data_IF_117317276657
#
_entry.id   IF_117317276657
#
_cell.length_a   1.000
_cell.length_b   1.000
_cell.length_c   1.000
_cell.angle_alpha   90.00
_cell.angle_beta   90.00
_cell.angle_gamma   90.00
#
_symmetry.space_group_name_H-M   'P 1'
#
loop_
_entity.id
_entity.type
_entity.pdbx_description
1 polymer ?
#
# COMPACT_ATOMS: atom_id res chain seq x y z
N UNK A 1 -16.29 4.81 -15.34
CA UNK A 1 -16.11 4.98 -16.84
C UNK A 1 -14.69 5.10 -16.44
N UNK A 2 -13.74 5.06 -15.87
CA UNK A 2 -12.18 4.91 -15.65
C UNK A 2 -11.72 4.31 -14.06
N UNK A 3 -12.51 3.58 -13.36
CA UNK A 3 -12.71 2.77 -12.80
C UNK A 3 -12.86 1.17 -13.27
N UNK A 4 -13.62 1.42 -14.37
CA UNK A 4 -13.60 0.15 -15.09
C UNK A 4 -12.61 0.15 -15.82
N UNK A 5 -11.19 1.14 -15.96
CA UNK A 5 -10.23 0.62 -16.21
C UNK A 5 -9.25 0.63 -15.29
N UNK A 6 -9.41 0.63 -14.56
CA UNK A 6 -8.61 -0.30 -13.35
C UNK A 6 -8.90 -1.81 -13.33
N UNK A 7 -8.43 -2.11 -14.34
CA UNK A 7 -9.21 -3.46 -15.13
C UNK A 7 -8.68 -4.19 -13.99
N UNK A 8 -9.11 -5.62 -13.88
CA UNK A 8 -8.77 -6.80 -12.72
C UNK A 8 -7.49 -6.93 -13.08
N UNK A 9 -6.75 -6.76 -14.36
CA UNK A 9 -5.80 -6.76 -14.93
C UNK A 9 -4.51 -5.63 -14.10
N UNK A 10 -5.41 -4.79 -13.24
CA UNK A 10 -4.21 -3.78 -12.62
C UNK A 10 -4.10 -4.32 -11.31
N UNK A 11 -5.12 -5.43 -11.06
CA UNK A 11 -4.57 -6.30 -9.78
C UNK A 11 -4.08 -7.78 -10.09
N UNK A 12 -4.59 -8.11 -11.17
CA UNK A 12 -4.10 -9.71 -11.42
C UNK A 12 -2.98 -9.54 -12.18
N UNK A 13 -2.42 -8.67 -13.10
CA UNK A 13 -1.61 -8.44 -14.10
C UNK A 13 -0.45 -7.53 -14.07
N UNK A 14 0.13 -7.07 -12.66
CA UNK A 14 1.40 -6.20 -12.75
C UNK A 14 2.74 -7.32 -12.39
N UNK A 15 2.91 -7.79 -14.09
CA UNK A 15 3.91 -8.27 -14.22
C UNK A 15 5.21 -7.44 -14.13
N UNK A 16 5.06 -5.78 -13.85
CA UNK A 16 5.58 -4.95 -13.54
C UNK A 16 5.44 -4.12 -12.47
N UNK A 17 5.90 -4.15 -11.17
CA UNK A 17 5.70 -3.46 -10.04
C UNK A 17 5.42 -1.92 -10.42
N UNK A 18 6.41 -1.08 -11.50
CA UNK A 18 6.56 0.00 -11.84
C UNK A 18 5.88 0.98 -12.59
N UNK A 19 5.22 -0.04 -13.42
CA UNK A 19 4.12 0.08 -14.46
C UNK A 19 2.85 0.38 -13.14
N UNK A 20 2.63 -0.51 -12.34
CA UNK A 20 1.58 -0.18 -11.66
C UNK A 20 1.68 1.01 -10.57
N UNK A 21 2.86 1.20 -10.21
CA UNK A 21 3.54 2.17 -9.64
C UNK A 21 3.26 3.38 -10.16
N UNK A 22 3.74 3.81 -11.10
CA UNK A 22 3.43 5.17 -11.54
C UNK A 22 2.28 5.16 -12.43
N UNK A 23 1.11 4.44 -12.38
CA UNK A 23 -0.15 4.19 -13.04
C UNK A 23 -0.73 5.18 -11.73
N UNK A 24 -0.64 4.20 -10.50
CA UNK A 24 -1.22 4.97 -9.14
C UNK A 24 -0.81 6.16 -8.65
N UNK A 25 0.73 6.41 -8.55
CA UNK A 25 1.20 7.76 -8.83
C UNK A 25 0.10 8.97 -9.42
N UNK A 26 0.15 8.67 -10.77
CA UNK A 26 -0.75 9.49 -11.82
C UNK A 26 -1.85 9.52 -10.93
N UNK A 27 -2.31 8.55 -10.60
CA UNK A 27 -3.95 8.69 -10.31
C UNK A 27 -4.23 8.90 -8.95
N UNK A 28 -3.54 8.92 -8.00
CA UNK A 28 -3.64 10.08 -7.03
C UNK A 28 -3.62 10.93 -7.14
N UNK A 29 -2.27 11.29 -7.74
CA UNK A 29 -1.51 12.84 -7.12
C UNK A 29 -2.06 13.70 -8.21
N UNK A 30 -2.91 13.16 -9.70
CA UNK A 30 -3.04 14.46 -10.61
C UNK A 30 -5.17 14.87 -10.09
N UNK A 31 -5.31 14.20 -8.83
CA UNK A 31 -6.83 14.56 -8.75
C UNK A 31 -7.09 15.68 -7.56
N UNK A 32 -8.12 15.80 -7.54
CA UNK A 32 -8.08 16.82 -6.50
C UNK A 32 -8.39 16.01 -5.27
N UNK A 33 -7.83 16.96 -4.20
CA UNK A 33 -7.99 16.42 -2.95
C UNK A 33 -9.02 16.48 -2.14
N UNK A 34 -9.62 16.06 -1.23
CA UNK A 34 -10.54 16.19 -0.51
C UNK A 34 -10.94 15.91 0.75
N UNK A 35 -9.29 16.02 1.17
CA UNK A 35 -9.27 16.31 2.82
C UNK A 35 -8.03 15.23 3.15
N UNK A 36 -7.87 14.75 4.45
CA UNK A 36 -6.93 13.74 4.98
C UNK A 36 -7.96 13.00 6.29
N UNK A 37 -7.98 11.55 5.97
CA UNK A 37 -8.34 10.65 6.81
C UNK A 37 -7.63 10.27 7.88
N UNK A 38 -7.68 10.35 9.28
CA UNK A 38 -6.42 10.21 9.62
C UNK A 38 -6.81 8.63 10.42
N UNK A 39 -6.08 7.99 10.76
CA UNK A 39 -6.24 6.52 11.15
C UNK A 39 -5.52 6.54 12.78
N UNK A 40 -6.29 5.98 13.76
CA UNK A 40 -6.00 5.81 14.90
C UNK A 40 -6.37 4.34 15.39
N UNK A 41 -6.04 3.54 16.03
CA UNK A 41 -6.26 2.23 16.84
C UNK A 41 -6.11 2.46 18.07
N UNK A 42 -4.55 2.13 18.93
CA UNK A 42 -5.31 2.31 20.51
C UNK A 42 -4.91 3.88 21.42
N UNK A 43 -5.32 4.05 22.12
CA UNK A 43 -5.51 5.76 23.06
C UNK A 43 -5.12 5.05 24.41
N UNK A 44 -4.05 5.38 24.68
CA UNK A 44 -4.10 5.28 26.48
C UNK A 44 -2.97 6.26 26.63
N UNK A 45 -3.25 6.99 28.18
CA UNK A 45 -2.19 7.65 28.52
C UNK A 45 -1.21 6.57 29.23
N UNK A 46 -1.90 5.78 29.61
CA UNK A 46 -0.51 4.71 30.07
C UNK A 46 -0.21 4.15 28.81
N UNK A 47 1.24 4.62 28.96
CA UNK A 47 2.10 3.89 27.73
C UNK A 47 2.59 2.54 28.09
N UNK A 48 2.05 1.93 29.06
CA UNK A 48 2.04 0.38 29.06
C UNK A 48 1.15 -0.61 29.12
N UNK A 49 -0.09 0.27 28.31
CA UNK A 49 -1.10 -0.60 28.04
C UNK A 49 -1.16 -0.16 26.43
N UNK A 50 -0.31 0.64 26.04
CA UNK A 50 0.20 0.29 24.58
C UNK A 50 -0.03 -0.95 23.51
N UNK A 51 -0.59 -1.12 22.94
CA UNK A 51 -0.80 -2.39 22.10
C UNK A 51 0.09 -2.64 21.34
N UNK A 52 0.96 -1.18 20.37
CA UNK A 52 2.35 -1.18 19.88
C UNK A 52 2.27 0.15 20.09
N UNK A 53 3.25 0.49 20.28
CA UNK A 53 3.60 2.30 20.01
C UNK A 53 3.89 2.58 18.29
N UNK A 54 3.81 2.12 17.45
CA UNK A 54 3.54 2.24 16.03
C UNK A 54 1.64 2.39 15.62
N UNK A 55 0.74 2.21 16.51
CA UNK A 55 -0.14 2.42 16.42
C UNK A 55 -1.13 2.95 18.08
N UNK A 56 -0.16 3.21 18.58
CA UNK A 56 -0.65 4.18 19.92
C UNK A 56 -0.14 5.39 20.15
N UNK A 57 -1.49 6.14 20.46
CA UNK A 57 -1.13 7.62 21.16
C UNK A 57 -2.19 7.78 22.39
N UNK A 58 -1.45 8.41 23.14
CA UNK A 58 -2.23 9.20 24.60
C UNK A 58 -3.25 10.03 23.90
N UNK A 59 -4.35 10.39 24.76
CA UNK A 59 -5.50 11.05 24.94
C UNK A 59 -4.98 12.67 25.00
N UNK A 60 -4.10 12.77 25.39
CA UNK A 60 -3.65 14.05 25.48
C UNK A 60 -2.60 14.58 24.50
N UNK A 61 -2.15 13.66 24.06
CA UNK A 61 -1.26 14.11 21.98
C UNK A 61 -2.78 14.08 21.15
N UNK A 62 -3.35 13.35 21.29
CA UNK A 62 -4.66 13.64 20.33
C UNK A 62 -5.35 14.68 20.60
N UNK A 63 -5.93 15.11 21.97
CA UNK A 63 -6.38 16.51 21.92
C UNK A 63 -5.48 17.82 21.60
N UNK A 64 -4.41 17.58 22.26
CA UNK A 64 -3.31 18.61 21.01
C UNK A 64 -3.17 18.55 19.99
N UNK A 65 -3.41 17.70 19.52
CA UNK A 65 -3.36 17.32 18.03
C UNK A 65 -4.74 18.07 17.28
N UNK A 66 -5.90 17.64 18.06
CA UNK A 66 -7.22 18.73 17.27
C UNK A 66 -7.44 20.35 17.56
N UNK A 67 -6.89 20.57 18.41
CA UNK A 67 -6.65 21.83 18.51
C UNK A 67 -6.06 22.67 18.44
N UNK A 68 -4.94 22.23 18.05
CA UNK A 68 -3.96 22.74 16.80
C UNK A 68 -4.47 23.10 15.56
N UNK A 69 -4.93 21.74 14.63
CA UNK A 69 -5.51 21.88 13.82
C UNK A 69 -6.88 22.99 13.46
N UNK A 70 -7.41 22.90 14.44
CA UNK A 70 -8.67 23.86 14.13
C UNK A 70 -8.29 25.13 14.64
N UNK A 71 -7.41 25.55 15.16
CA UNK A 71 -6.97 27.01 15.58
C UNK A 71 -6.49 27.46 13.63
N UNK A 72 -5.58 26.60 13.43
CA UNK A 72 -4.90 26.88 11.81
C UNK A 72 -5.69 27.16 10.82
N UNK A 73 -7.31 26.60 11.19
CA UNK A 73 -8.47 26.80 10.60
C UNK A 73 -8.89 25.20 9.62
N UNK A 74 -8.63 24.08 9.94
CA UNK A 74 -9.14 22.87 9.61
C UNK A 74 -10.39 22.61 10.10
N UNK A 75 -10.59 22.11 9.15
CA UNK A 75 -12.82 21.31 9.53
C UNK A 75 -12.70 19.99 9.85
N UNK A 76 -13.40 20.05 10.31
CA UNK A 76 -13.37 18.05 10.62
C UNK A 76 -14.77 17.86 10.40
N UNK A 77 -15.16 16.49 9.48
CA UNK A 77 -16.22 16.39 9.29
C UNK A 77 -16.50 15.03 9.16
N UNK A 78 -17.60 14.57 9.12
CA UNK A 78 -17.79 13.02 9.07
C UNK A 78 -17.49 12.35 8.19
N UNK A 79 -17.09 11.30 7.85
CA UNK A 79 -16.47 10.62 6.40
C UNK A 79 -17.45 10.17 5.17
N UNK A 80 -18.84 10.45 5.72
CA UNK A 80 -19.72 10.68 4.67
C UNK A 80 -20.10 11.78 3.98
N UNK A 81 -19.18 12.98 4.76
CA UNK A 81 -18.81 14.23 3.71
C UNK A 81 -17.55 14.11 2.83
N UNK A 82 -17.18 13.10 2.68
CA UNK A 82 -15.78 13.15 2.36
C UNK A 82 -15.40 13.85 0.78
N UNK A 83 -16.69 13.71 0.29
CA UNK A 83 -16.51 14.27 -1.29
C UNK A 83 -17.19 15.53 -1.48
N UNK A 84 -17.70 15.77 -0.49
CA UNK A 84 -17.47 17.49 -0.41
C UNK A 84 -16.64 18.38 0.60
N UNK A 85 -16.04 17.23 0.92
CA UNK A 85 -14.18 18.52 1.54
C UNK A 85 -13.26 18.94 0.45
N UNK A 86 -12.37 19.73 1.51
CA UNK A 86 -11.30 20.41 0.71
C UNK A 86 -10.51 20.02 1.13
N UNK A 87 -9.17 20.62 0.99
CA UNK A 87 -7.90 20.10 1.42
C UNK A 87 -7.42 20.49 2.83
N UNK A 88 -8.46 21.42 3.53
CA UNK A 88 -8.36 21.54 5.18
C UNK A 88 -9.58 20.87 5.67
N UNK A 89 -10.50 19.86 4.80
CA UNK A 89 -11.06 18.55 5.60
C UNK A 89 -10.13 17.95 6.37
N UNK A 90 -10.15 17.43 7.56
CA UNK A 90 -10.13 16.03 8.06
C UNK A 90 -10.76 15.45 8.49
N UNK A 91 -10.84 14.00 8.61
CA UNK A 91 -11.98 12.76 8.49
C UNK A 91 -11.28 12.44 9.95
N UNK A 92 -11.81 11.48 10.89
CA UNK A 92 -11.80 10.74 12.36
C UNK A 92 -11.54 9.76 12.38
N UNK A 93 -11.11 8.36 11.90
CA UNK A 93 -11.28 7.14 12.22
C UNK A 93 -10.40 6.49 13.32
N UNK A 94 -10.96 5.51 13.59
CA UNK A 94 -10.80 4.43 14.84
C UNK A 94 -10.60 3.06 13.88
N UNK A 95 -9.70 2.27 14.16
CA UNK A 95 -9.94 0.55 13.52
C UNK A 95 -9.67 -0.27 14.77
N UNK A 96 -9.96 -1.44 15.01
CA UNK A 96 -10.49 -2.77 15.89
C UNK A 96 -11.40 -2.59 16.79
N UNK A 97 -11.73 -1.45 17.00
CA UNK A 97 -12.82 -1.22 18.33
C UNK A 97 -12.16 -1.13 19.77
N UNK A 98 -11.31 -0.57 20.23
CA UNK A 98 -10.00 -0.20 21.25
C UNK A 98 -11.45 -0.05 22.43
N UNK A 99 -11.05 -0.45 23.79
CA UNK A 99 -12.41 0.12 24.46
C UNK A 99 -12.39 1.23 25.50
N UNK A 100 -10.83 2.27 24.91
CA UNK A 100 -10.40 3.35 25.46
C UNK A 100 -11.18 4.33 24.31
N UNK A 101 -11.78 4.25 23.55
CA UNK A 101 -12.65 4.94 22.50
C UNK A 101 -14.30 5.56 23.40
N UNK A 102 -14.27 4.43 24.12
CA UNK A 102 -16.21 4.82 24.77
C UNK A 102 -15.78 5.02 26.00
N UNK A 103 -15.01 6.05 26.04
CA UNK A 103 -14.62 7.25 27.40
C UNK A 103 -13.96 8.40 26.99
N UNK A 104 -12.84 8.21 27.04
CA UNK A 104 -11.85 9.66 26.64
C UNK A 104 -12.05 10.40 25.40
N UNK A 105 -12.57 9.31 24.26
CA UNK A 105 -12.66 10.18 22.95
C UNK A 105 -13.57 10.43 22.53
N UNK A 106 -14.55 9.80 23.40
CA UNK A 106 -15.83 10.47 23.20
C UNK A 106 -16.47 11.65 23.99
N UNK A 107 -15.65 12.11 24.98
CA UNK A 107 -15.08 13.00 25.78
C UNK A 107 -14.99 14.26 24.61
N UNK A 108 -14.07 14.06 24.01
CA UNK A 108 -12.83 14.99 23.68
C UNK A 108 -14.21 15.17 22.03
N UNK A 109 -15.06 14.10 21.48
CA UNK A 109 -15.58 14.55 20.17
C UNK A 109 -16.68 15.58 20.78
N UNK A 110 -17.63 15.47 21.72
CA UNK A 110 -18.14 16.12 22.21
C UNK A 110 -17.45 17.93 22.14
N UNK A 111 -16.55 18.05 23.39
CA UNK A 111 -16.02 19.20 23.29
C UNK A 111 -15.99 19.52 22.20
N UNK A 112 -14.89 19.69 21.09
CA UNK A 112 -14.40 19.43 20.62
C UNK A 112 -15.74 19.92 19.27
N UNK A 113 -16.44 19.05 19.17
CA UNK A 113 -17.52 18.68 17.96
C UNK A 113 -17.20 18.02 17.13
N UNK A 114 -16.47 17.21 17.09
CA UNK A 114 -15.98 16.81 15.88
C UNK A 114 -16.22 15.05 15.49
N UNK A 115 -16.56 15.01 14.21
CA UNK A 115 -17.01 13.54 13.97
C UNK A 115 -15.98 12.94 14.05
N UNK A 116 -16.28 11.20 14.36
CA UNK A 116 -15.54 10.42 14.34
C UNK A 116 -16.45 9.15 14.05
N UNK A 117 -15.47 8.06 13.15
CA UNK A 117 -16.02 6.92 12.17
C UNK A 117 -15.07 6.05 13.19
N UNK A 118 -15.85 4.54 13.71
CA UNK A 118 -14.94 3.49 14.29
C UNK A 118 -15.22 2.47 13.50
N UNK A 119 -14.27 1.88 12.88
CA UNK A 119 -14.18 1.00 12.50
C UNK A 119 -14.03 -0.30 13.58
N UNK A 120 -15.13 -1.76 13.44
CA UNK A 120 -15.24 -2.41 14.33
C UNK A 120 -14.60 -3.72 13.91
N UNK A 121 -14.16 -5.06 14.15
CA UNK A 121 -13.85 -6.08 13.92
C UNK A 121 -14.72 -6.94 14.39
N UNK A 122 -15.57 -7.34 14.71
CA UNK A 122 -16.91 -8.20 15.09
C UNK A 122 -16.40 -9.69 15.96
N UNK A 123 -15.18 -9.59 15.68
CA UNK A 123 -14.83 -11.36 16.71
C UNK A 123 -14.08 -10.64 17.49
N UNK A 124 -13.67 -9.47 17.48
CA UNK A 124 -13.35 -8.50 18.77
C UNK A 124 -13.40 -8.11 19.86
N UNK A 125 -15.20 -7.74 19.63
CA UNK A 125 -16.35 -7.55 20.33
C UNK A 125 -15.97 -8.26 22.12
N UNK A 126 -16.44 -7.34 22.67
CA UNK A 126 -15.70 -8.11 24.48
C UNK A 126 -14.60 -9.17 24.91
N UNK A 127 -14.24 -8.83 23.85
CA UNK A 127 -12.52 -9.51 24.35
C UNK A 127 -11.71 -8.28 25.06
N UNK A 128 -10.85 -9.11 25.93
CA UNK A 128 -10.24 -7.90 26.90
C UNK A 128 -9.40 -7.51 25.76
N UNK A 129 -9.83 -5.38 26.45
CA UNK A 129 -9.47 -4.08 25.97
C UNK A 129 -10.08 -4.07 24.36
N UNK A 130 -11.06 -4.70 24.24
CA UNK A 130 -11.94 -4.31 22.98
C UNK A 130 -13.25 -3.62 23.82
N UNK A 131 -13.90 -2.68 23.03
CA UNK A 131 -15.63 -2.17 23.06
C UNK A 131 -16.44 -4.13 23.14
N UNK A 132 -17.20 -3.80 24.22
CA UNK A 132 -18.53 -4.57 24.42
C UNK A 132 -19.87 -4.33 23.18
N UNK A 133 -20.75 -4.97 23.00
CA UNK A 133 -22.26 -4.45 22.24
C UNK A 133 -22.69 -3.65 23.17
N UNK A 134 -22.53 -2.97 24.29
CA UNK A 134 -23.17 -2.09 25.23
C UNK A 134 -22.50 -0.81 24.75
N UNK A 135 -21.42 -0.86 24.91
CA UNK A 135 -20.91 0.35 23.89
C UNK A 135 -20.70 0.46 22.98
N UNK A 136 -20.83 -0.07 21.56
CA UNK A 136 -21.14 0.10 20.89
C UNK A 136 -22.58 0.53 20.56
N UNK A 137 -23.69 -0.07 20.95
CA UNK A 137 -24.96 0.63 21.21
C UNK A 137 -24.83 1.65 21.29
N UNK A 138 -24.67 2.54 22.21
CA UNK A 138 -24.57 3.38 23.38
C UNK A 138 -23.89 4.88 21.77
N UNK A 139 -22.40 4.01 21.68
CA UNK A 139 -21.54 4.95 20.67
C UNK A 139 -22.43 5.05 19.41
N UNK A 140 -23.19 3.98 18.68
CA UNK A 140 -24.31 4.49 17.57
C UNK A 140 -25.24 5.30 17.74
N UNK A 141 -25.79 5.77 19.37
CA UNK A 141 -26.42 6.57 19.65
C UNK A 141 -25.88 8.23 19.84
N UNK A 142 -24.80 8.56 19.69
CA UNK A 142 -24.45 9.82 19.57
C UNK A 142 -24.00 10.05 18.12
N UNK A 143 -24.52 11.29 17.53
CA UNK A 143 -24.95 12.24 16.16
C UNK A 143 -22.92 12.47 15.68
N UNK A 144 -22.21 12.70 16.53
CA UNK A 144 -21.21 12.30 16.09
C UNK A 144 -20.12 11.14 15.78
N UNK A 145 -20.68 9.89 15.91
CA UNK A 145 -20.19 8.75 15.66
C UNK A 145 -20.79 7.89 14.58
N UNK A 146 -19.87 7.92 13.55
CA UNK A 146 -20.53 6.51 12.95
C UNK A 146 -19.81 5.68 13.03
N UNK A 147 -20.15 4.23 12.77
CA UNK A 147 -20.25 3.08 13.35
C UNK A 147 -19.83 2.52 11.92
N UNK A 148 -18.78 1.65 11.80
CA UNK A 148 -18.27 1.19 10.33
C UNK A 148 -18.04 -0.43 10.28
N UNK A 149 -17.61 -1.04 9.23
CA UNK A 149 -17.65 -2.38 9.94
C UNK A 149 -15.60 -2.79 9.19
N UNK A 150 -15.21 -3.60 10.04
CA UNK A 150 -13.74 -4.09 10.20
C UNK A 150 -13.38 -5.63 9.69
N UNK A 151 -14.67 -6.19 9.07
CA UNK A 151 -14.46 -7.92 8.72
C UNK A 151 -14.96 -8.30 10.19
N UNK A 152 -14.73 -9.94 10.24
CA UNK A 152 -15.09 -10.78 11.50
C UNK A 152 -14.31 -10.70 11.68
N UNK A 153 -13.08 -11.38 11.20
CA UNK A 153 -11.48 -11.93 12.41
C UNK A 153 -10.69 -11.10 11.72
N UNK A 154 -10.41 -9.69 11.11
CA UNK A 154 -9.39 -9.33 10.52
C UNK A 154 -8.94 -10.03 9.98
N UNK A 155 -9.45 -10.50 8.72
CA UNK A 155 -8.22 -11.70 7.83
C UNK A 155 -7.42 -10.44 7.02
N UNK A 156 -6.10 -10.74 6.13
CA UNK A 156 -5.68 -9.78 4.98
C UNK A 156 -6.67 -10.81 3.79
N UNK A 157 -7.76 -9.87 3.45
CA UNK A 157 -8.85 -10.28 2.50
C UNK A 157 -8.68 -10.43 0.80
N UNK A 158 -7.12 -10.10 0.43
CA UNK A 158 -6.97 -10.60 -0.36
C UNK A 158 -6.19 -12.37 -0.60
N UNK A 159 -5.72 -13.19 0.50
CA UNK A 159 -5.51 -14.05 0.55
C UNK A 159 -6.20 -15.42 0.72
N UNK A 160 -7.72 -14.57 0.97
CA UNK A 160 -8.50 -15.68 0.99
C UNK A 160 -9.42 -15.55 -0.41
N UNK A 161 -10.88 -16.69 -0.42
CA UNK A 161 -11.99 -16.90 -1.08
C UNK A 161 -12.43 -15.82 -1.60
N UNK A 162 -13.08 -15.32 -2.83
CA UNK A 162 -14.42 -14.54 -2.77
C UNK A 162 -15.27 -14.91 -1.74
N UNK A 163 -15.96 -16.20 -1.90
CA UNK A 163 -17.04 -16.35 -1.07
C UNK A 163 -16.37 -16.08 0.75
N UNK A 164 -15.32 -16.35 0.73
CA UNK A 164 -14.64 -16.10 2.33
C UNK A 164 -14.44 -14.70 2.50
N UNK A 165 -13.66 -13.92 1.72
CA UNK A 165 -14.31 -12.24 1.86
C UNK A 165 -15.31 -11.60 2.29
N UNK A 166 -16.34 -12.65 1.22
CA UNK A 166 -17.67 -12.31 1.61
C UNK A 166 -18.27 -12.34 2.51
N UNK A 167 -18.11 -13.52 3.16
CA UNK A 167 -18.61 -13.46 4.70
C UNK A 167 -17.84 -12.59 5.75
N UNK A 168 -16.87 -12.82 5.57
CA UNK A 168 -16.07 -11.43 6.40
C UNK A 168 -16.60 -10.19 6.44
N UNK A 169 -16.84 -9.78 4.98
CA UNK A 169 -17.54 -8.24 4.96
C UNK A 169 -19.05 -8.36 5.46
N UNK A 170 -19.75 -9.19 4.74
CA UNK A 170 -21.11 -9.27 4.89
C UNK A 170 -21.19 -9.66 6.53
N UNK A 171 -21.24 -10.61 6.94
CA UNK A 171 -21.15 -11.15 8.11
C UNK A 171 -21.31 -9.84 9.16
N UNK A 172 -20.40 -9.42 8.82
CA UNK A 172 -19.48 -7.48 9.98
C UNK A 172 -20.64 -7.02 9.86
N UNK A 173 -21.04 -6.74 8.65
CA UNK A 173 -22.21 -5.68 8.70
C UNK A 173 -23.48 -6.58 9.64
N UNK A 174 -23.88 -7.38 8.97
CA UNK A 174 -24.81 -7.53 9.62
C UNK A 174 -25.08 -8.34 11.13
N UNK A 175 -23.95 -8.48 11.84
CA UNK A 175 -23.80 -8.39 12.90
C UNK A 175 -23.74 -7.13 13.87
N UNK A 176 -22.91 -6.13 13.04
CA UNK A 176 -23.17 -4.86 13.79
C UNK A 176 -24.60 -3.72 13.64
N UNK A 177 -24.80 -4.02 12.01
CA UNK A 177 -26.19 -3.80 12.03
C UNK A 177 -27.82 -3.84 13.52
N UNK A 178 -27.49 -5.41 13.65
CA UNK A 178 -28.12 -6.35 14.89
C UNK A 178 -27.56 -5.73 16.15
N UNK A 179 -26.72 -4.82 16.68
CA UNK A 179 -26.26 -4.10 17.67
C UNK A 179 -26.64 -2.69 17.31
N UNK A 180 -26.48 -2.04 16.67
CA UNK A 180 -26.71 -0.87 16.15
C UNK A 180 -28.68 -0.35 16.43
N UNK A 181 -29.47 -1.46 15.50
CA UNK A 181 -30.41 -0.98 14.77
C UNK A 181 -30.46 -0.24 13.53
N UNK A 182 -29.02 0.44 13.05
CA UNK A 182 -28.91 1.52 12.35
C UNK A 182 -28.01 0.53 11.06
N UNK A 183 -28.23 1.18 10.07
CA UNK A 183 -27.49 0.70 8.58
C UNK A 183 -26.18 0.63 8.79
N UNK A 184 -25.00 -0.19 8.87
CA UNK A 184 -23.37 0.25 8.22
C UNK A 184 -22.91 0.17 7.07
N UNK A 185 -22.75 1.35 6.30
CA UNK A 185 -22.17 1.83 5.14
C UNK A 185 -21.02 2.26 4.69
N UNK A 186 -20.10 2.06 5.65
CA UNK A 186 -18.64 2.38 5.48
C UNK A 186 -17.90 1.64 6.36
N UNK A 187 -16.77 1.31 5.81
CA UNK A 187 -15.99 -0.17 5.81
C UNK A 187 -14.20 -0.08 5.84
N UNK A 188 -13.56 -0.54 6.81
CA UNK A 188 -12.17 -0.31 6.61
C UNK A 188 -11.77 -1.98 6.15
N UNK A 189 -10.42 -1.82 5.66
CA UNK A 189 -9.80 -3.05 4.86
C UNK A 189 -8.90 -3.48 6.08
N UNK A 190 -8.81 -4.26 6.65
CA UNK A 190 -8.19 -4.95 7.65
C UNK A 190 -6.53 -4.96 6.96
N UNK A 191 -5.30 -4.58 7.57
CA UNK A 191 -4.29 -3.74 6.88
C UNK A 191 -3.84 -3.28 5.44
N UNK A 192 -5.16 -3.30 4.63
CA UNK A 192 -5.64 -2.05 3.55
C UNK A 192 -4.52 -1.46 2.82
N UNK A 193 -3.51 -2.36 2.53
CA UNK A 193 -2.66 -2.17 1.71
C UNK A 193 -2.94 -2.62 0.16
N UNK A 194 -1.88 -2.30 -0.34
CA UNK A 194 -2.72 -2.44 -2.71
C UNK A 194 -1.96 -3.82 -2.39
N UNK A 195 -0.92 -4.35 -1.23
CA UNK A 195 -0.63 -5.73 -1.41
C UNK A 195 -2.14 -6.35 -0.99
N UNK A 196 -2.87 -6.31 -0.07
CA UNK A 196 -3.34 -6.73 0.97
C UNK A 196 -5.08 -6.37 0.57
N UNK A 197 -5.41 -5.99 0.02
CA UNK A 197 -6.71 -5.88 -0.86
C UNK A 197 -7.08 -5.83 -2.79
N UNK A 198 -7.81 -6.41 -3.40
CA UNK A 198 -7.94 -7.15 -4.86
C UNK A 198 -9.23 -6.04 -5.34
N UNK A 199 -9.54 -6.21 -6.70
CA UNK A 199 -10.39 -6.44 -7.44
C UNK A 199 -11.66 -7.16 -6.91
N UNK A 200 -11.10 -8.52 -6.28
CA UNK A 200 -12.29 -9.48 -5.67
C UNK A 200 -12.89 -8.50 -4.78
N UNK A 201 -12.74 -8.06 -3.53
CA UNK A 201 -12.70 -7.64 -1.97
C UNK A 201 -13.24 -6.99 -2.73
N UNK A 202 -13.23 -5.29 -3.13
CA UNK A 202 -13.90 -4.61 -3.89
C UNK A 202 -14.91 -4.63 -4.66
N UNK A 203 -15.01 -5.62 -5.48
CA UNK A 203 -16.15 -6.11 -5.89
C UNK A 203 -17.32 -6.66 -4.84
N UNK A 204 -16.77 -7.29 -3.76
CA UNK A 204 -17.89 -7.38 -2.93
C UNK A 204 -18.59 -6.51 -2.10
N UNK A 205 -17.94 -5.27 -1.73
CA UNK A 205 -18.41 -4.21 -0.98
C UNK A 205 -19.31 -3.48 -2.31
N UNK A 206 -19.06 -3.03 -3.82
CA UNK A 206 -19.83 -2.89 -4.34
C UNK A 206 -20.79 -3.87 -4.45
N UNK A 207 -21.02 -4.65 -4.60
CA UNK A 207 -22.35 -6.10 -4.75
C UNK A 207 -22.94 -5.75 -2.65
N UNK A 208 -22.56 -4.81 -1.95
CA UNK A 208 -23.05 -4.78 -0.55
C UNK A 208 -23.79 -3.75 -0.23
N UNK A 209 -24.43 -3.28 0.73
CA UNK A 209 -24.90 -1.93 1.50
C UNK A 209 -23.87 -1.10 1.65
N UNK A 210 -22.39 -1.06 1.45
CA UNK A 210 -20.98 -0.36 1.51
C UNK A 210 -21.11 0.71 0.56
N UNK A 211 -21.09 1.96 1.18
CA UNK A 211 -21.12 3.39 0.14
C UNK A 211 -19.67 3.84 -0.01
N UNK A 212 -18.75 3.58 1.28
CA UNK A 212 -17.05 4.09 1.10
C UNK A 212 -16.68 3.13 2.00
N UNK A 213 -15.22 2.56 1.40
CA UNK A 213 -14.28 2.02 1.93
C UNK A 213 -12.80 2.48 1.78
N UNK A 214 -12.17 2.48 3.11
CA UNK A 214 -10.69 3.14 3.39
C UNK A 214 -9.65 1.70 3.86
N UNK A 215 -8.85 2.55 2.85
CA UNK A 215 -7.32 1.56 2.58
C UNK A 215 -6.21 2.06 3.60
N UNK A 216 -5.45 1.91 3.87
CA UNK A 216 -3.76 2.23 4.30
C UNK A 216 -2.89 2.89 3.93
N UNK A 217 -3.78 3.43 2.60
CA UNK A 217 -2.67 4.43 2.24
C UNK A 217 -2.23 5.88 2.62
N UNK A 218 -0.76 6.19 2.91
CA UNK A 218 -0.73 7.08 3.55
C UNK A 218 -0.20 8.65 1.99
N UNK A 219 -1.39 8.56 2.34
CA UNK A 219 -1.84 9.64 1.29
C UNK A 219 -3.40 10.63 1.84
N UNK A 220 -3.40 11.77 0.72
CA UNK A 220 -4.99 12.32 0.93
C UNK A 220 -5.87 11.77 0.27
N UNK A 221 -6.63 12.14 0.98
CA UNK A 221 -8.04 11.35 0.09
C UNK A 221 -8.41 11.70 -1.44
N UNK A 222 -8.85 11.09 -2.18
CA UNK A 222 -8.78 11.24 -3.80
C UNK A 222 -10.67 11.63 -3.76
N UNK A 223 -10.81 13.17 -4.32
CA UNK A 223 -11.48 13.68 -4.63
C UNK A 223 -12.43 12.86 -6.41
N UNK A 224 -12.61 11.61 -6.29
CA UNK A 224 -13.20 11.01 -7.34
C UNK A 224 -13.95 9.88 -7.08
N UNK A 225 -15.52 9.79 -7.46
CA UNK A 225 -16.40 8.88 -7.17
C UNK A 225 -16.06 7.52 -7.57
N UNK A 226 -14.87 7.46 -8.07
CA UNK A 226 -14.35 5.78 -8.75
C UNK A 226 -13.35 5.48 -7.16
N UNK A 227 -13.06 6.39 -6.59
CA UNK A 227 -11.70 5.76 -5.25
C UNK A 227 -12.31 5.84 -4.10
N UNK A 228 -14.22 5.54 -4.20
CA UNK A 228 -14.82 5.79 -2.79
C UNK A 228 -14.63 4.35 -2.68
N UNK A 229 -14.32 3.11 -2.94
CA UNK A 229 -14.12 1.84 -2.27
C UNK A 229 -12.55 1.62 -1.94
N UNK A 230 -11.46 2.94 -2.05
CA UNK A 230 -10.17 2.61 -1.68
C UNK A 230 -9.69 3.91 -1.54
N UNK A 231 -10.55 4.29 -0.31
CA UNK A 231 -10.28 5.74 -0.23
C UNK A 231 -8.53 5.88 0.53
N UNK A 232 -7.54 6.55 0.33
CA UNK A 232 -6.66 7.00 1.26
C UNK A 232 -6.80 7.07 2.90
N UNK A 233 -5.75 6.73 3.71
CA UNK A 233 -5.78 7.44 5.28
C UNK A 233 -4.15 7.33 5.35
N UNK A 234 -4.24 8.40 6.25
CA UNK A 234 -2.88 8.40 7.46
C UNK A 234 -2.95 7.76 8.48
N UNK A 235 -1.87 7.09 9.02
CA UNK A 235 -1.92 6.23 10.46
C UNK A 235 -1.08 7.47 11.03
N UNK A 236 -1.55 7.99 12.39
CA UNK A 236 -1.37 8.84 13.35
C UNK A 236 -1.26 7.87 14.93
N UNK A 237 0.13 7.89 14.86
CA UNK A 237 0.74 7.28 16.80
C UNK A 237 1.31 8.68 16.88
N UNK A 238 1.63 8.48 18.29
CA UNK A 238 2.10 9.39 19.16
C UNK A 238 3.37 10.09 18.20
N UNK A 239 4.20 9.50 17.97
CA UNK A 239 5.24 10.02 17.17
C UNK A 239 4.98 11.05 15.73
N UNK A 240 4.33 10.55 15.10
CA UNK A 240 3.74 11.16 14.09
C UNK A 240 3.01 12.46 14.23
N UNK A 241 1.62 12.42 15.29
CA UNK A 241 1.10 13.29 16.05
C UNK A 241 1.62 14.51 16.63
N UNK A 242 3.09 14.27 17.35
CA UNK A 242 3.73 15.14 17.90
C UNK A 242 4.89 16.26 16.53
N UNK A 243 5.40 15.57 15.54
CA UNK A 243 5.82 15.81 14.51
C UNK A 243 5.00 16.64 13.81
N UNK A 244 3.44 16.44 13.34
CA UNK A 244 2.61 17.34 12.95
C UNK A 244 2.07 18.61 13.76
N UNK A 245 1.93 18.23 15.07
CA UNK A 245 1.97 19.58 16.09
C UNK A 245 3.29 20.50 16.23
N UNK A 246 4.53 19.90 15.86
CA UNK A 246 5.57 20.70 15.88
C UNK A 246 5.51 21.58 14.71
N UNK A 247 4.95 21.13 13.56
CA UNK A 247 5.04 21.17 11.81
C UNK A 247 4.56 22.61 11.97
N UNK A 248 2.50 22.47 12.45
CA UNK A 248 2.06 23.67 12.58
C UNK A 248 2.03 24.55 13.92
N UNK A 249 3.08 24.25 14.80
CA UNK A 249 3.18 25.84 15.21
C UNK A 249 4.43 26.49 14.82
N UNK A 250 4.91 26.27 13.85
CA UNK A 250 5.92 26.61 13.23
C UNK A 250 5.15 27.11 11.76
N UNK A 251 3.74 27.14 11.16
CA UNK A 251 3.51 27.46 10.37
C UNK A 251 3.76 26.78 8.94
N UNK A 252 4.41 25.11 9.38
CA UNK A 252 4.48 24.28 8.21
C UNK A 252 3.37 23.66 8.16
N UNK A 253 3.54 22.76 6.54
CA UNK A 253 2.10 21.23 6.70
C UNK A 253 3.12 20.20 6.29
N UNK A 254 2.40 19.52 7.85
CA UNK A 254 3.17 17.74 7.46
C UNK A 254 2.61 17.54 6.28
N UNK A 255 3.47 16.68 5.10
CA UNK A 255 3.39 15.72 4.35
C UNK A 255 3.63 14.52 4.54
N UNK A 256 2.44 13.60 4.41
CA UNK A 256 2.81 12.24 4.79
C UNK A 256 3.90 11.48 4.14
N UNK A 257 4.91 10.51 4.78
CA UNK A 257 6.07 9.98 3.81
C UNK A 257 5.21 9.13 2.95
N UNK A 258 5.68 9.12 1.32
CA UNK A 258 4.97 8.01 0.58
C UNK A 258 5.23 6.47 0.46
N UNK A 259 5.40 6.02 1.97
CA UNK A 259 5.16 4.56 2.17
C UNK A 259 3.95 3.81 1.29
N UNK A 260 3.70 4.22 0.03
CA UNK A 260 2.50 3.49 -0.88
C UNK A 260 3.41 2.20 -1.53
N UNK A 261 4.40 2.21 -1.60
CA UNK A 261 5.29 1.51 -2.59
C UNK A 261 6.17 0.18 -1.44
N UNK A 262 7.33 0.42 -0.87
CA UNK A 262 7.78 -0.13 0.10
C UNK A 262 7.12 -1.57 -0.02
N UNK A 263 6.17 -1.89 1.13
CA UNK A 263 5.63 -3.10 1.34
C UNK A 263 4.88 -3.85 -0.04
N UNK A 264 4.57 -3.34 -0.97
CA UNK A 264 4.80 -3.79 -2.51
C UNK A 264 6.35 -3.99 -3.12
N UNK A 265 7.22 -3.35 -3.54
CA UNK A 265 8.26 -4.14 -3.53
C UNK A 265 8.57 -4.90 -2.96
N UNK A 266 8.36 -5.35 -1.76
CA UNK A 266 8.94 -6.59 -0.87
C UNK A 266 8.13 -8.11 -1.23
N UNK A 267 6.85 -7.90 -1.56
CA UNK A 267 6.03 -8.32 -2.00
C UNK A 267 6.28 -9.28 -3.32
N UNK A 268 6.10 -7.86 -4.04
CA UNK A 268 6.52 -8.47 -5.48
C UNK A 268 7.78 -9.08 -5.80
N UNK A 269 8.90 -8.73 -5.02
CA UNK A 269 10.70 -9.34 -5.24
C UNK A 269 9.99 -10.54 -4.20
N UNK A 270 9.67 -10.43 -3.62
CA UNK A 270 9.39 -12.08 -2.43
C UNK A 270 8.56 -13.21 -3.41
N UNK A 271 7.41 -12.86 -4.23
CA UNK A 271 6.67 -13.87 -5.62
C UNK A 271 7.67 -14.15 -6.76
N UNK A 272 8.48 -12.81 -7.21
CA UNK A 272 9.14 -13.20 -7.98
C UNK A 272 10.58 -14.35 -7.63
N UNK A 273 11.22 -14.19 -6.69
CA UNK A 273 11.98 -15.22 -6.16
C UNK A 273 11.29 -16.20 -5.86
N UNK A 274 10.06 -16.25 -4.95
CA UNK A 274 9.55 -17.68 -5.34
C UNK A 274 9.35 -18.47 -6.24
N UNK A 275 8.68 -17.21 -7.24
CA UNK A 275 8.81 -18.17 -9.20
C UNK A 275 9.86 -18.48 -10.13
N UNK A 276 10.92 -17.77 -9.34
CA UNK A 276 12.22 -17.98 -10.60
C UNK A 276 13.10 -19.32 -9.52
N UNK A 277 12.79 -19.38 -8.18
CA UNK A 277 13.13 -20.56 -7.60
C UNK A 277 12.78 -22.09 -7.81
N UNK A 278 10.95 -22.05 -7.90
CA UNK A 278 10.24 -23.10 -8.61
C UNK A 278 10.25 -23.40 -9.82
N UNK A 279 10.80 -22.60 -10.29
CA UNK A 279 11.16 -22.89 -12.07
C UNK A 279 13.06 -23.36 -12.45
N UNK A 280 13.58 -22.79 -11.80
CA UNK A 280 14.83 -23.41 -11.13
C UNK A 280 14.64 -24.79 -10.77
N UNK A 281 14.23 -25.18 -9.61
CA UNK A 281 13.85 -26.64 -9.20
C UNK A 281 13.04 -27.31 -10.14
N UNK A 282 12.25 -26.87 -11.24
CA UNK A 282 11.96 -27.52 -12.14
C UNK A 282 12.53 -27.99 -13.23
N UNK A 283 13.98 -27.47 -13.49
CA UNK A 283 14.78 -27.80 -14.54
C UNK A 283 15.12 -26.31 -15.38
N UNK A 284 14.02 -25.08 -15.09
CA UNK A 284 14.47 -24.47 -16.19
C UNK A 284 15.67 -23.77 -16.04
N UNK A 285 16.21 -23.79 -16.86
CA UNK A 285 17.92 -22.86 -16.95
C UNK A 285 18.12 -21.67 -18.28
N UNK A 286 18.28 -21.01 -17.20
CA UNK A 286 18.26 -19.69 -18.23
C UNK A 286 19.08 -19.95 -19.57
N UNK A 287 20.75 -20.57 -19.23
CA UNK A 287 21.90 -21.05 -19.84
C UNK A 287 21.15 -21.29 -21.30
N UNK A 288 20.20 -22.55 -21.08
CA UNK A 288 19.82 -23.54 -21.93
C UNK A 288 19.05 -22.50 -23.07
N UNK A 289 18.36 -21.16 -22.65
CA UNK A 289 17.46 -20.54 -23.16
C UNK A 289 18.22 -19.46 -24.14
N UNK A 290 19.29 -18.83 -23.89
CA UNK A 290 20.22 -17.91 -24.46
C UNK A 290 20.86 -18.68 -25.28
N UNK A 291 21.36 -19.79 -25.02
CA UNK A 291 21.61 -20.85 -25.86
C UNK A 291 21.17 -21.10 -27.13
N UNK A 292 19.83 -21.54 -26.80
CA UNK A 292 18.85 -22.25 -27.80
C UNK A 292 18.56 -21.11 -28.92
N UNK A 293 18.27 -19.62 -28.31
CA UNK A 293 17.89 -18.39 -29.13
C UNK A 293 19.27 -18.18 -30.09
N UNK A 294 20.55 -18.40 -29.38
CA UNK A 294 21.82 -18.19 -30.51
C UNK A 294 22.62 -17.14 -30.33
N UNK A 295 21.72 -16.51 -28.84
CA UNK A 295 22.65 -15.30 -28.62
C UNK A 295 23.76 -15.26 -28.19
N UNK A 296 25.29 -14.68 -28.43
CA UNK A 296 26.71 -14.90 -28.29
C UNK A 296 26.93 -13.73 -27.49
N UNK A 297 26.51 -12.90 -27.30
CA UNK A 297 27.11 -11.23 -26.27
C UNK A 297 26.08 -10.91 -25.55
N UNK A 298 25.61 -10.96 -24.59
CA UNK A 298 24.62 -10.28 -23.17
C UNK A 298 25.51 -9.45 -22.84
N UNK A 299 24.41 -8.45 -22.57
CA UNK A 299 25.09 -7.66 -20.93
C UNK A 299 23.92 -8.08 -20.17
N UNK A 300 23.88 -7.50 -18.83
CA UNK A 300 23.10 -7.42 -18.04
C UNK A 300 22.81 -6.53 -17.32
N UNK A 301 21.34 -5.79 -17.08
CA UNK A 301 21.15 -4.77 -16.51
C UNK A 301 20.39 -5.03 -15.44
N UNK A 302 21.19 -3.98 -14.32
CA UNK A 302 20.67 -3.93 -12.92
C UNK A 302 21.72 -4.67 -12.02
N UNK A 303 22.63 -3.73 -11.28
CA UNK A 303 23.42 -4.72 -10.06
C UNK A 303 23.19 -5.13 -9.21
N UNK A 304 22.48 -4.44 -8.28
CA UNK A 304 21.89 -4.05 -7.04
C UNK A 304 21.36 -5.00 -6.09
N UNK A 305 21.24 -5.63 -5.18
CA UNK A 305 20.81 -6.20 -4.62
C UNK A 305 21.13 -8.27 -4.40
N UNK A 306 20.89 -8.56 -3.60
CA UNK A 306 21.59 -10.23 -3.52
C UNK A 306 20.71 -10.92 -4.33
N UNK A 307 19.60 -10.68 -4.63
CA UNK A 307 18.92 -11.05 -5.86
C UNK A 307 19.40 -10.44 -7.09
N UNK A 308 19.71 -9.53 -7.54
CA UNK A 308 20.56 -9.25 -8.74
C UNK A 308 21.85 -10.36 -8.59
N UNK A 309 22.75 -10.44 -7.91
CA UNK A 309 23.55 -11.30 -7.52
C UNK A 309 23.76 -12.88 -7.89
N UNK A 310 22.49 -13.10 -7.09
CA UNK A 310 22.51 -14.73 -7.65
C UNK A 310 22.01 -14.32 -8.83
N UNK A 311 21.37 -14.01 -9.42
CA UNK A 311 21.13 -14.09 -10.93
C UNK A 311 22.15 -14.11 -11.88
N UNK A 312 23.09 -12.98 -11.65
CA UNK A 312 23.82 -12.61 -12.42
C UNK A 312 25.30 -13.63 -12.20
N UNK A 313 25.31 -14.12 -10.84
CA UNK A 313 26.33 -15.40 -10.51
C UNK A 313 25.95 -16.85 -11.25
N UNK A 314 24.58 -16.30 -11.51
CA UNK A 314 24.21 -17.83 -12.40
C UNK A 314 24.58 -17.56 -14.03
N UNK A 315 24.66 -16.50 -14.68
CA UNK A 315 24.78 -16.50 -15.81
C UNK A 315 26.25 -16.52 -16.52
N UNK A 316 27.25 -15.98 -15.33
CA UNK A 316 28.57 -15.37 -15.47
C UNK A 316 29.19 -16.58 -15.27
N UNK A 317 28.71 -17.46 -15.45
CA UNK A 317 30.15 -18.94 -15.05
C UNK A 317 30.29 -19.47 -16.63
N UNK A 318 32.08 -19.60 -16.34
CA UNK A 318 32.60 -19.77 -17.65
C UNK A 318 32.68 -21.15 -18.63
N UNK A 319 31.28 -21.59 -18.61
CA UNK A 319 31.22 -23.04 -19.08
C UNK A 319 29.96 -22.61 -20.59
N UNK A 320 29.86 -21.82 -20.58
CA UNK A 320 28.22 -21.60 -21.71
C UNK A 320 29.25 -21.11 -22.98
N UNK A 321 28.37 -21.21 -23.80
CA UNK A 321 28.36 -20.86 -25.53
C UNK A 321 28.30 -19.79 -25.82
N UNK A 322 27.99 -18.69 -24.92
CA UNK A 322 28.22 -17.01 -25.07
C UNK A 322 28.49 -16.33 -23.86
N UNK A 323 29.17 -15.19 -24.04
CA UNK A 323 29.66 -14.00 -23.10
C UNK A 323 28.99 -13.28 -22.87
N UNK A 324 28.80 -12.75 -21.04
CA UNK A 324 28.54 -11.61 -20.66
C UNK A 324 29.57 -10.59 -20.81
N UNK A 325 29.49 -9.50 -21.23
CA UNK A 325 30.17 -8.75 -21.96
C UNK A 325 30.83 -7.46 -20.67
N UNK A 326 29.21 -7.32 -20.41
CA UNK A 326 29.39 -5.90 -19.35
C UNK A 326 28.00 -6.03 -18.59
N UNK A 327 28.21 -5.67 -17.21
CA UNK A 327 27.01 -5.50 -16.34
C UNK A 327 26.71 -4.10 -16.41
N UNK A 328 25.54 -3.38 -16.40
CA UNK A 328 24.56 -1.86 -17.18
C UNK A 328 23.96 -1.33 -15.65
N UNK A 329 24.62 -0.67 -14.91
CA UNK A 329 24.19 0.68 -13.77
C UNK A 329 24.18 1.79 -14.00
N UNK A 330 23.50 2.78 -14.32
CA UNK A 330 23.74 4.19 -15.12
C UNK A 330 23.70 5.25 -13.56
N UNK A 331 23.48 4.17 -12.50
CA UNK A 331 23.50 4.98 -11.16
C UNK A 331 24.61 4.89 -10.35
N UNK A 332 25.57 3.72 -11.14
CA UNK A 332 26.81 3.18 -10.06
C UNK A 332 27.80 4.27 -10.32
N UNK A 333 28.86 4.42 -9.08
CA UNK A 333 30.16 5.30 -9.93
C UNK A 333 31.40 3.92 -9.74
N UNK A 334 31.10 2.89 -9.60
CA UNK A 334 31.96 2.11 -9.67
C UNK A 334 32.06 1.20 -11.03
N UNK A 335 33.34 1.48 -11.91
CA UNK A 335 33.40 1.25 -13.35
C UNK A 335 33.57 -0.45 -13.45
N UNK A 336 33.40 -1.03 -12.19
CA UNK A 336 34.46 -2.29 -12.58
C UNK A 336 33.17 -3.54 -11.18
N UNK A 337 33.13 -4.85 -11.49
CA UNK A 337 33.09 -5.34 -10.31
C UNK A 337 34.00 -6.77 -10.39
N UNK A 338 34.94 -6.66 -9.57
CA UNK A 338 36.11 -7.10 -9.03
C UNK A 338 35.73 -8.39 -8.79
N UNK A 339 35.12 -8.94 -8.02
CA UNK A 339 34.51 -10.18 -7.72
C UNK A 339 33.78 -11.40 -9.32
N UNK A 340 33.75 -10.19 -10.15
CA UNK A 340 32.81 -11.17 -11.62
C UNK A 340 34.20 -10.95 -13.12
N UNK A 341 34.83 -10.23 -12.74
CA UNK A 341 35.88 -9.50 -13.70
C UNK A 341 34.99 -8.94 -14.65
N UNK A 342 34.51 -8.03 -14.25
CA UNK A 342 33.38 -7.83 -15.29
C UNK A 342 33.40 -6.13 -15.28
N UNK A 343 33.09 -5.12 -16.79
CA UNK A 343 33.44 -3.67 -16.70
C UNK A 343 31.66 -3.56 -16.30
N UNK A 344 31.35 -2.54 -15.39
CA UNK A 344 30.81 -1.36 -15.35
C UNK A 344 29.95 -0.50 -16.36
N UNK A 345 29.13 -0.12 -17.07
CA UNK A 345 29.03 0.72 -18.18
C UNK A 345 27.51 1.09 -17.70
N UNK A 346 27.37 2.44 -18.19
CA UNK A 346 26.41 3.46 -18.46
C UNK A 346 26.09 3.07 -19.72
N UNK A 347 24.07 3.26 -19.70
CA UNK A 347 23.37 2.43 -20.88
C UNK A 347 23.81 3.31 -22.25
N UNK A 348 24.75 4.28 -22.07
CA UNK A 348 25.08 5.12 -23.85
C UNK A 348 25.94 4.26 -24.50
N UNK A 349 26.82 3.51 -23.18
CA UNK A 349 28.27 2.98 -23.63
C UNK A 349 27.97 1.49 -24.48
N UNK A 350 26.99 1.07 -24.73
CA UNK A 350 26.64 -0.62 -24.95
C UNK A 350 27.05 -0.81 -26.38
N UNK A 351 27.49 -1.73 -26.62
CA UNK A 351 28.26 -1.93 -27.81
C UNK A 351 27.07 -2.39 -29.19
N UNK A 352 27.50 -1.79 -29.96
CA UNK A 352 26.56 -2.40 -31.43
C UNK A 352 26.65 -4.07 -31.28
N UNK A 353 27.26 -4.36 -31.01
CA UNK A 353 27.79 -6.10 -30.91
C UNK A 353 27.62 -6.70 -30.05
N UNK A 354 26.59 -6.24 -29.31
CA UNK A 354 25.92 -7.10 -28.02
C UNK A 354 24.16 -7.62 -28.49
N UNK A 355 24.38 -8.97 -28.56
CA UNK A 355 22.76 -9.35 -29.07
C UNK A 355 21.75 -9.58 -27.99
N UNK A 356 21.65 -9.43 -27.06
CA UNK A 356 20.72 -9.44 -25.36
C UNK A 356 20.99 -8.79 -24.45
N UNK A 357 19.99 -7.96 -24.05
CA UNK A 357 20.41 -7.15 -23.06
C UNK A 357 19.24 -7.89 -21.72
N UNK A 358 19.91 -8.45 -20.55
CA UNK A 358 19.10 -9.36 -19.59
C UNK A 358 18.97 -8.21 -18.64
N UNK A 359 17.30 -7.94 -18.25
CA UNK A 359 16.68 -6.89 -17.26
C UNK A 359 16.41 -7.75 -15.87
N UNK A 360 17.46 -7.22 -14.43
CA UNK A 360 17.15 -7.74 -13.79
C UNK A 360 15.94 -7.65 -13.01
N UNK A 361 15.07 -8.29 -12.27
CA UNK A 361 14.01 -8.40 -11.56
C UNK A 361 13.75 -7.07 -11.10
N UNK A 362 12.70 -5.88 -11.23
CA UNK A 362 13.21 -4.72 -9.99
C UNK A 362 13.31 -3.59 -10.90
N UNK A 363 14.11 -4.11 -11.52
CA UNK A 363 13.58 -2.14 -12.99
C UNK A 363 12.50 -2.66 -13.85
N UNK A 364 11.95 -1.43 -13.98
CA UNK A 364 10.92 -1.29 -14.91
C UNK A 364 11.98 -1.20 -16.33
N UNK A 365 11.32 -2.56 -17.52
CA UNK A 365 11.85 -2.28 -18.60
C UNK A 365 11.24 -1.32 -19.47
N UNK A 366 10.70 -0.45 -19.17
CA UNK A 366 10.03 0.14 -20.54
C UNK A 366 10.73 1.57 -20.33
N UNK A 367 10.67 2.05 -18.76
CA UNK A 367 11.52 3.09 -18.38
C UNK A 367 13.37 3.17 -18.46
N UNK A 368 13.68 1.58 -18.82
CA UNK A 368 15.20 1.34 -19.19
C UNK A 368 15.23 1.42 -20.46
N UNK A 369 14.23 0.90 -21.53
CA UNK A 369 13.60 1.04 -23.06
C UNK A 369 13.66 2.99 -23.12
N UNK A 370 13.62 3.61 -22.37
CA UNK A 370 13.55 4.41 -22.61
C UNK A 370 15.03 5.45 -22.42
N UNK A 371 15.64 4.78 -21.61
CA UNK A 371 17.17 4.82 -21.45
C UNK A 371 18.24 4.02 -22.15
N UNK A 372 17.57 3.69 -23.02
CA UNK A 372 18.46 2.68 -24.26
C UNK A 372 18.52 3.60 -25.18
N UNK A 373 19.49 3.74 -25.95
CA UNK A 373 19.66 3.85 -27.46
C UNK A 373 18.31 3.37 -28.54
N UNK A 374 18.35 3.83 -29.60
CA UNK A 374 17.02 2.80 -30.54
C UNK A 374 17.50 1.69 -30.59
N UNK A 375 19.27 1.37 -30.78
CA UNK A 375 19.51 -0.24 -31.30
C UNK A 375 19.38 -1.01 -30.15
N UNK A 376 19.21 -0.50 -28.73
CA UNK A 376 19.31 -1.78 -27.65
C UNK A 376 18.23 -1.86 -27.15
N UNK A 377 17.20 -1.06 -27.33
CA UNK A 377 15.76 -1.43 -27.21
C UNK A 377 15.25 -2.37 -27.38
N UNK A 378 15.68 -2.97 -28.67
CA UNK A 378 14.76 -3.94 -29.53
C UNK A 378 15.43 -5.39 -28.69
N UNK A 379 17.02 -5.31 -27.97
CA UNK A 379 17.30 -6.24 -27.43
C UNK A 379 17.05 -6.33 -25.85
N UNK A 380 16.94 -5.76 -25.50
CA UNK A 380 16.25 -5.55 -23.56
C UNK A 380 15.11 -6.81 -23.74
N UNK A 381 15.31 -8.08 -23.06
CA UNK A 381 14.44 -8.84 -22.46
C UNK A 381 14.21 -8.62 -20.84
N UNK A 382 13.58 -8.64 -20.70
CA UNK A 382 13.22 -8.54 -18.87
C UNK A 382 13.22 -9.92 -18.49
N UNK A 383 13.82 -10.47 -17.12
CA UNK A 383 13.88 -11.81 -16.72
C UNK A 383 12.44 -12.73 -16.74
N UNK A 384 11.40 -11.85 -16.37
CA UNK A 384 10.16 -12.12 -15.93
C UNK A 384 9.39 -12.13 -17.51
N UNK A 385 10.11 -11.99 -18.66
CA UNK A 385 9.15 -12.21 -20.04
C UNK A 385 10.03 -13.52 -20.33
N UNK A 386 11.19 -14.13 -19.92
CA UNK A 386 11.93 -15.22 -19.97
C UNK A 386 11.37 -16.28 -19.14
N UNK A 387 10.34 -16.02 -18.34
CA UNK A 387 9.69 -16.80 -17.28
C UNK A 387 8.59 -17.95 -17.86
N UNK A 388 8.11 -16.95 -18.71
CA UNK A 388 6.59 -17.32 -19.25
C UNK A 388 6.80 -17.57 -20.30
#
# INVERSE_FOLDING_TARGET
MYIDKIDDSLWDVADNFYEMQSRLERFIYNKPSCGTTWMFHCISNDRSEWYNSEYSITLKTFEELIQIYKEHGYSFKSVEQLFSGDEKSIYVTFDDGFRELASGVLSISKEYSIPICVFITADYIGKENYIDEIDIKRLSKEELFTIGGHTLSHPILRDISYDAAKKEIVGSISYLEKITEKKINVFAYPYGSIATVSGKNISVLRNSEIEMAFSTLQTHNIKDEGARYFQPRVNINESVALEMIAKLKNDEIFIPEKKIFEALKNDYYKKFLLNWISKLQKGYDLHTWISNHGYKKICIWGTRGDLARKVIDSIVSNAYDYEVVALIDNNRKDEYDEERDLAIINSEEISENVDLIVVIPGYDIDIIRDQANRNNKNKMIGINELVN
#
